data_IF_183865209825
#
_entry.id   IF_183865209825
#
_cell.length_a   1.000
_cell.length_b   1.000
_cell.length_c   1.000
_cell.angle_alpha   90.00
_cell.angle_beta   90.00
_cell.angle_gamma   90.00
#
_symmetry.space_group_name_H-M   'P 1'
#
loop_
_entity.id
_entity.type
_entity.pdbx_description
1 polymer ?
#
# COMPACT_ATOMS: atom_id res chain seq x y z
N UNK A 1 -1.11 13.40 -3.61
CA UNK A 1 -0.59 12.47 -4.72
C UNK A 1 -2.20 12.72 -5.90
N UNK A 2 -2.43 12.42 -7.29
CA UNK A 2 -2.90 12.17 -8.02
C UNK A 2 -3.85 10.93 -7.93
N UNK A 3 -4.96 10.56 -8.44
CA UNK A 3 -5.46 9.43 -8.72
C UNK A 3 -4.59 8.44 -9.31
N UNK A 4 -4.12 8.76 -10.67
CA UNK A 4 -3.08 7.95 -11.56
C UNK A 4 -1.59 7.97 -10.93
N UNK A 5 -1.35 8.75 -10.22
CA UNK A 5 -0.19 8.48 -8.79
C UNK A 5 -0.45 7.18 -8.19
N UNK A 6 -1.74 7.57 -7.40
CA UNK A 6 -1.76 6.07 -6.63
C UNK A 6 -1.92 4.72 -7.10
N UNK A 7 -2.50 4.86 -8.47
CA UNK A 7 -2.71 3.45 -9.04
C UNK A 7 -1.36 3.05 -9.74
N UNK A 8 -0.41 3.85 -9.88
CA UNK A 8 0.97 3.53 -9.93
C UNK A 8 1.52 2.91 -9.04
N UNK A 9 1.18 3.61 -7.87
CA UNK A 9 2.31 3.20 -6.39
C UNK A 9 1.57 1.50 -6.31
N UNK A 10 0.07 1.45 -5.70
CA UNK A 10 -0.56 0.53 -6.02
C UNK A 10 0.22 -0.75 -7.00
N UNK A 11 0.02 -0.65 -8.26
CA UNK A 11 0.63 -1.49 -9.22
C UNK A 11 2.56 -1.79 -8.87
N UNK A 12 3.67 -0.55 -8.38
CA UNK A 12 4.79 -0.66 -8.24
C UNK A 12 4.82 -1.83 -6.73
N UNK A 13 3.89 -1.49 -5.66
CA UNK A 13 3.94 -2.59 -4.76
C UNK A 13 4.22 -4.09 -5.05
N UNK A 14 2.47 -4.63 -5.97
CA UNK A 14 2.54 -5.50 -6.37
C UNK A 14 3.52 -6.37 -7.91
N UNK A 15 3.97 -5.54 -8.31
CA UNK A 15 5.50 -6.01 -9.10
C UNK A 15 6.25 -5.89 -8.29
N UNK A 16 6.95 -5.25 -7.06
CA UNK A 16 8.00 -5.27 -5.99
C UNK A 16 8.04 -6.88 -5.48
N UNK A 17 6.39 -7.12 -4.83
CA UNK A 17 6.16 -8.06 -4.39
C UNK A 17 6.70 -9.50 -5.62
N UNK A 18 6.05 -9.10 -6.35
CA UNK A 18 6.55 -10.65 -7.56
C UNK A 18 7.78 -10.58 -7.61
N UNK A 19 8.53 -9.82 -7.87
CA UNK A 19 10.04 -10.15 -7.52
C UNK A 19 11.02 -10.16 -6.56
N UNK A 20 9.98 -10.43 -5.17
CA UNK A 20 10.70 -10.43 -4.00
C UNK A 20 10.28 -12.03 -4.00
N UNK A 21 9.59 -12.77 -4.22
CA UNK A 21 9.23 -14.13 -4.25
C UNK A 21 10.12 -14.89 -5.76
N UNK A 22 10.20 -13.92 -6.64
CA UNK A 22 11.29 -14.51 -7.94
C UNK A 22 12.57 -14.50 -7.38
N UNK A 23 12.75 -13.93 -6.39
CA UNK A 23 14.19 -13.66 -6.03
C UNK A 23 14.45 -14.90 -4.49
N UNK A 24 13.32 -15.35 -4.22
CA UNK A 24 13.21 -16.59 -3.06
C UNK A 24 13.63 -15.68 -1.57
N UNK A 25 12.31 -14.95 -1.36
CA UNK A 25 12.27 -14.44 -0.35
C UNK A 25 10.65 -15.02 0.26
N UNK A 26 11.00 -15.55 1.51
CA UNK A 26 9.65 -16.14 2.17
C UNK A 26 8.66 -15.30 2.91
N UNK A 27 8.97 -13.87 3.07
CA UNK A 27 8.08 -13.29 4.00
C UNK A 27 8.14 -11.81 3.02
N UNK A 28 6.94 -11.37 2.79
CA UNK A 28 7.20 -9.75 2.36
C UNK A 28 6.58 -8.57 3.26
N UNK A 29 7.11 -7.40 4.11
CA UNK A 29 6.21 -6.52 4.99
C UNK A 29 5.81 -5.46 4.42
N UNK A 30 4.96 -4.36 4.52
CA UNK A 30 4.51 -3.43 3.85
C UNK A 30 5.03 -2.72 4.74
N UNK A 31 5.76 -1.77 4.56
CA UNK A 31 6.24 -0.54 5.65
C UNK A 31 5.18 0.91 5.44
N UNK A 32 4.59 0.52 6.43
CA UNK A 32 2.86 1.19 7.03
C UNK A 32 3.35 2.39 7.97
N UNK A 33 4.93 2.42 8.50
CA UNK A 33 5.24 3.36 9.93
C UNK A 33 5.66 4.51 9.88
N UNK A 34 6.73 5.40 10.61
CA UNK A 34 7.87 5.90 10.70
C UNK A 34 7.34 7.12 9.87
N UNK A 35 5.95 7.37 9.29
CA UNK A 35 6.24 8.94 8.52
C UNK A 35 6.45 8.77 7.01
N UNK A 36 6.58 7.57 6.52
CA UNK A 36 6.91 7.19 5.21
C UNK A 36 5.57 7.09 4.33
N UNK A 37 5.04 6.76 3.02
CA UNK A 37 3.84 7.54 2.46
C UNK A 37 2.43 6.59 2.88
N UNK A 38 2.76 5.34 3.32
CA UNK A 38 1.52 4.53 3.63
C UNK A 38 1.25 5.42 5.21
N UNK A 39 2.19 5.31 5.72
CA UNK A 39 1.60 6.22 7.06
C UNK A 39 1.41 7.53 6.95
N UNK A 40 1.73 8.24 6.36
CA UNK A 40 1.43 9.61 5.59
C UNK A 40 -0.27 9.53 5.17
N UNK A 41 -0.42 8.57 4.68
CA UNK A 41 -2.65 8.79 4.39
C UNK A 41 -2.68 8.23 5.76
N UNK A 42 -2.15 7.19 6.81
CA UNK A 42 -3.36 6.88 7.80
C UNK A 42 -2.97 8.13 8.47
N UNK A 43 -2.54 8.40 8.74
CA UNK A 43 -2.47 9.61 9.75
C UNK A 43 -2.79 11.44 9.20
N UNK A 44 -4.21 11.33 10.22
CA UNK A 44 -5.00 12.74 10.27
C UNK A 44 -4.33 14.19 9.76
N UNK A 45 -2.89 13.62 10.74
CA UNK A 45 -1.83 14.83 10.97
C UNK A 45 -1.06 15.21 9.76
N UNK A 46 -0.80 14.58 8.93
CA UNK A 46 -0.50 14.68 7.38
C UNK A 46 -1.44 14.28 6.08
N UNK A 47 -2.33 13.59 6.09
CA UNK A 47 -3.40 13.60 5.30
C UNK A 47 -4.32 14.36 5.63
N UNK A 48 -4.59 15.61 4.82
CA UNK A 48 -5.77 16.98 4.65
C UNK A 48 -6.96 16.46 3.76
N UNK A 49 -6.41 15.34 2.78
CA UNK A 49 -7.55 15.12 1.27
C UNK A 49 -8.80 15.32 1.81
N UNK A 50 -9.77 15.47 1.09
CA UNK A 50 -10.86 15.47 0.43
C UNK A 50 -12.05 14.47 0.04
N UNK A 51 -10.36 13.71 -0.64
CA UNK A 51 -11.42 12.27 -1.12
C UNK A 51 -11.64 11.36 -0.68
N UNK A 52 -12.08 10.38 -1.34
CA UNK A 52 -11.69 8.88 -0.96
C UNK A 52 -10.50 8.17 -0.42
N UNK A 53 -9.18 9.24 -0.52
CA UNK A 53 -8.45 8.54 0.24
C UNK A 53 -7.94 9.13 1.88
N UNK A 54 -9.11 10.55 2.32
CA UNK A 54 -8.87 11.15 3.12
C UNK A 54 -10.42 11.25 3.84
N UNK A 55 -10.13 12.54 4.92
CA UNK A 55 -11.04 12.51 5.85
C UNK A 55 -11.58 12.05 7.13
N UNK A 56 -12.12 10.40 6.35
CA UNK A 56 -12.55 9.17 7.90
C UNK A 56 -11.41 8.45 8.02
N UNK A 57 -11.53 7.62 9.01
CA UNK A 57 -10.33 6.59 8.99
C UNK A 57 -10.52 5.45 8.14
N UNK A 58 -11.55 5.12 7.44
CA UNK A 58 -11.76 4.26 6.65
C UNK A 58 -11.10 5.06 4.95
N UNK A 59 -11.26 5.63 4.64
CA UNK A 59 -10.69 6.47 3.65
C UNK A 59 -9.13 6.59 3.69
N UNK A 60 -8.71 7.09 4.80
CA UNK A 60 -7.69 7.42 5.31
C UNK A 60 -6.52 5.25 4.84
N UNK A 61 -7.17 4.29 5.40
CA UNK A 61 -7.08 3.27 5.24
C UNK A 61 -6.69 2.98 3.81
N UNK A 62 -7.57 3.51 2.97
CA UNK A 62 -7.69 3.07 1.24
C UNK A 62 -6.51 2.66 0.86
N UNK A 63 -5.59 3.13 0.69
CA UNK A 63 -4.62 2.75 0.29
C UNK A 63 -3.78 2.06 0.54
N UNK A 64 -3.33 1.62 1.92
CA UNK A 64 -2.96 0.52 2.48
C UNK A 64 -3.37 -0.79 2.16
N UNK A 65 -4.93 -0.60 2.17
CA UNK A 65 -6.06 -1.59 2.04
C UNK A 65 -5.91 -2.12 0.35
N UNK A 66 -5.84 -1.02 -1.14
CA UNK A 66 -5.34 -1.67 -2.19
C UNK A 66 -3.89 -1.85 -2.01
N UNK A 67 -3.09 -1.33 -1.58
CA UNK A 67 -1.64 -2.12 -1.59
C UNK A 67 -1.41 -3.49 -1.34
N UNK A 68 -2.70 -3.79 0.31
CA UNK A 68 -2.48 -5.19 0.25
C UNK A 68 -3.22 -6.05 -0.66
N UNK A 69 -4.04 -5.69 -0.71
CA UNK A 69 -4.97 -6.43 -2.09
C UNK A 69 -3.59 -6.82 -3.71
N UNK A 70 -3.25 -5.62 -3.70
CA UNK A 70 -2.67 -5.75 -4.84
C UNK A 70 -1.40 -7.01 -4.46
N UNK A 71 -0.43 -6.87 -3.28
CA UNK A 71 0.27 -7.47 -2.87
C UNK A 71 0.09 -9.23 -2.60
N UNK A 72 -1.17 -9.44 -2.25
CA UNK A 72 -1.68 -10.90 -2.07
C UNK A 72 -1.78 -11.05 -3.17
N UNK A 73 -2.28 -10.34 -4.37
CA UNK A 73 -2.36 -11.10 -5.49
C UNK A 73 -1.29 -11.27 -6.37
N UNK A 74 -0.25 -11.17 -5.61
CA UNK A 74 1.33 -10.97 -6.31
C UNK A 74 2.26 -12.28 -5.63
N UNK A 75 1.59 -12.59 -4.58
CA UNK A 75 2.72 -13.85 -3.52
C UNK A 75 1.83 -14.79 -3.60
N UNK A 76 2.61 -15.98 -3.22
CA UNK A 76 1.98 -17.72 -3.01
C UNK A 76 0.62 -17.27 -1.83
N UNK A 77 -0.35 -18.09 -2.29
CA UNK A 77 -1.18 -18.07 -1.12
C UNK A 77 -1.16 -18.31 0.70
N UNK A 78 -0.03 -18.99 0.64
CA UNK A 78 0.80 -19.61 1.65
C UNK A 78 1.78 -18.65 2.21
N UNK A 79 2.00 -18.12 1.76
CA UNK A 79 3.67 -17.01 2.19
C UNK A 79 2.54 -16.08 2.81
N UNK A 80 3.01 -15.70 4.33
CA UNK A 80 2.87 -14.62 5.35
C UNK A 80 2.81 -13.23 4.55
#
# INVERSE_FOLDING_TARGET
MTQKGIDKIIAAFGRAARRAVAAGYDVVEVHAAHGYLIHEFLSPLSNQRVDQYGGTRENRAGLLREVLTELRANIPAKMP
#
